data_IF_341058435795
#
_entry.id   IF_341058435795
#
_cell.length_a   1.000
_cell.length_b   1.000
_cell.length_c   1.000
_cell.angle_alpha   90.00
_cell.angle_beta   90.00
_cell.angle_gamma   90.00
#
_symmetry.space_group_name_H-M   'P 1'
#
loop_
_entity.id
_entity.type
_entity.pdbx_description
1 polymer ?
#
# COMPACT_ATOMS: atom_id res chain seq x y z
N UNK A 1 7.69 -5.72 -3.76
CA UNK A 1 8.60 -5.57 -5.19
C UNK A 1 7.40 -5.46 -6.82
N UNK A 2 7.93 -4.28 -7.17
CA UNK A 2 7.15 -3.43 -7.82
C UNK A 2 6.68 -4.44 -9.24
N UNK A 3 5.17 -4.77 -9.30
CA UNK A 3 4.77 -5.08 -10.41
C UNK A 3 4.47 -6.71 -10.45
N UNK A 4 5.23 -7.16 -8.83
CA UNK A 4 4.59 -8.86 -8.02
C UNK A 4 4.01 -8.57 -7.37
N UNK A 5 4.15 -8.26 -6.09
CA UNK A 5 3.35 -8.12 -5.10
C UNK A 5 2.47 -7.12 -5.06
N UNK A 6 0.97 -7.50 -5.96
CA UNK A 6 0.21 -6.59 -6.19
C UNK A 6 -1.10 -7.44 -5.76
N UNK A 7 -2.31 -6.87 -5.69
CA UNK A 7 -3.01 -7.22 -4.87
C UNK A 7 -3.56 -8.65 -5.09
N UNK A 8 -3.77 -9.25 -5.87
CA UNK A 8 -4.18 -10.84 -6.35
C UNK A 8 -3.01 -11.79 -5.84
N UNK A 9 -1.65 -11.33 -6.02
CA UNK A 9 -0.62 -12.41 -5.33
C UNK A 9 -0.61 -11.82 -3.97
N UNK A 10 -0.61 -10.64 -2.86
CA UNK A 10 -0.88 -11.04 -1.51
C UNK A 10 -1.92 -11.28 -1.64
N UNK A 11 -3.48 -11.70 -2.46
CA UNK A 11 -4.55 -12.55 -1.79
C UNK A 11 -3.90 -14.13 -1.90
N UNK A 12 -3.74 -14.63 -2.90
CA UNK A 12 -3.16 -15.82 -2.94
C UNK A 12 -2.49 -16.55 -1.57
N UNK A 13 -1.24 -15.71 -1.35
CA UNK A 13 -0.26 -15.66 -0.42
C UNK A 13 -0.87 -15.86 0.87
N UNK A 14 -2.08 -15.23 1.23
CA UNK A 14 -2.50 -15.02 2.40
C UNK A 14 -2.99 -15.83 3.12
N UNK A 15 -3.92 -16.95 1.70
CA UNK A 15 -5.01 -17.65 1.60
C UNK A 15 -4.10 -19.29 1.47
N UNK A 16 -2.67 -18.99 1.24
CA UNK A 16 -1.96 -20.66 1.04
C UNK A 16 -1.31 -20.71 2.02
N UNK A 17 -0.45 -19.44 2.48
CA UNK A 17 0.30 -19.57 3.76
C UNK A 17 1.02 -18.17 3.78
N UNK A 18 0.09 -17.65 5.26
CA UNK A 18 -0.24 -16.73 5.51
C UNK A 18 1.63 -15.94 5.94
N UNK A 19 2.47 -14.89 5.71
CA UNK A 19 3.41 -14.70 6.46
C UNK A 19 2.60 -13.63 7.24
N UNK A 20 3.59 -13.83 8.59
CA UNK A 20 3.59 -12.31 9.49
C UNK A 20 3.54 -10.90 8.96
N UNK A 21 3.87 -10.77 8.21
CA UNK A 21 3.71 -9.20 7.52
C UNK A 21 3.69 -9.58 6.05
N UNK A 22 2.43 -8.36 5.77
CA UNK A 22 2.41 -8.58 3.74
C UNK A 22 2.95 -6.56 3.72
N UNK A 23 3.35 -6.33 2.69
CA UNK A 23 3.88 -5.36 2.20
C UNK A 23 3.29 -4.82 0.97
N UNK A 24 2.57 -3.79 0.46
CA UNK A 24 2.49 -3.48 -1.04
C UNK A 24 3.58 -3.10 -2.06
N UNK A 25 3.10 -2.86 -3.07
CA UNK A 25 3.79 -2.06 -4.08
C UNK A 25 3.77 -0.79 -3.10
N UNK A 26 5.04 -0.45 -4.39
CA UNK A 26 5.43 0.97 -4.26
C UNK A 26 4.53 2.10 -4.02
N UNK A 27 3.93 2.99 -3.39
CA UNK A 27 2.94 4.46 -3.54
C UNK A 27 3.63 5.57 -3.88
N UNK A 28 3.79 5.74 -4.73
CA UNK A 28 4.60 7.29 -4.62
C UNK A 28 3.83 8.55 -3.88
N UNK A 29 4.11 8.88 -2.95
CA UNK A 29 3.33 10.06 -2.18
C UNK A 29 2.84 11.64 -3.17
N UNK A 30 4.03 11.79 -4.19
CA UNK A 30 3.95 13.13 -5.35
C UNK A 30 2.47 12.47 -5.54
N UNK A 31 2.44 11.16 -6.55
CA UNK A 31 1.74 10.60 -6.98
C UNK A 31 0.31 10.69 -6.45
N UNK A 32 -0.35 10.57 -5.28
CA UNK A 32 -1.54 10.14 -4.12
C UNK A 32 -2.06 11.64 -4.03
N UNK A 33 -1.24 12.82 -4.08
CA UNK A 33 -1.67 13.87 -4.34
C UNK A 33 -1.76 14.68 -4.98
N UNK A 34 -1.78 14.30 -6.32
CA UNK A 34 -1.44 14.71 -7.95
C UNK A 34 -2.52 14.89 -8.49
N UNK A 35 -2.60 15.04 -9.84
CA UNK A 35 -3.59 14.39 -10.92
C UNK A 35 -3.26 13.06 -11.22
N UNK A 36 -2.34 12.15 -10.31
CA UNK A 36 -1.98 11.16 -10.43
C UNK A 36 -2.32 9.79 -9.49
N UNK A 37 -3.61 10.75 -8.65
CA UNK A 37 -4.01 10.07 -7.48
C UNK A 37 -4.37 8.52 -8.29
N UNK A 38 -5.70 8.45 -9.19
CA UNK A 38 -6.54 7.26 -9.33
C UNK A 38 -5.39 6.41 -9.85
N UNK A 39 -4.25 6.50 -10.29
CA UNK A 39 -3.55 5.14 -10.91
C UNK A 39 -2.72 5.02 -9.80
N UNK A 40 -2.39 5.26 -8.76
CA UNK A 40 -1.38 4.70 -7.86
C UNK A 40 -2.22 4.37 -6.51
N UNK A 41 -3.23 4.86 -6.29
CA UNK A 41 -4.29 4.40 -5.48
C UNK A 41 -4.78 2.66 -5.31
N UNK A 42 -4.73 2.64 -6.45
CA UNK A 42 -5.27 1.08 -6.67
C UNK A 42 -4.10 0.16 -6.07
N UNK A 43 -3.01 0.85 -6.15
CA UNK A 43 -1.83 -0.29 -4.94
C UNK A 43 -2.41 -0.17 -3.74
N UNK A 44 -2.88 0.55 -3.18
CA UNK A 44 -3.42 0.94 -1.83
C UNK A 44 -4.83 -0.12 -0.95
N UNK A 45 -5.02 -1.37 -1.92
CA UNK A 45 -6.33 -1.84 -1.66
C UNK A 45 -5.93 -3.54 -1.28
N UNK A 46 -6.46 -3.58 -0.14
CA UNK A 46 -6.43 -5.09 0.54
C UNK A 46 -7.75 -5.52 0.98
N UNK A 47 -7.11 -6.85 0.95
CA UNK A 47 -8.29 -7.62 1.90
C UNK A 47 -8.36 -8.00 3.25
N UNK A 48 -9.31 -8.12 4.26
CA UNK A 48 -9.12 -8.54 5.81
C UNK A 48 -7.89 -9.87 5.75
N UNK A 49 -8.05 -10.90 4.61
CA UNK A 49 -6.81 -11.79 4.74
C UNK A 49 -5.52 -11.40 4.54
N UNK A 50 -5.46 -10.38 3.94
CA UNK A 50 -4.13 -9.86 3.79
C UNK A 50 -3.20 -9.63 5.02
N UNK A 51 -4.13 -8.75 6.08
CA UNK A 51 -3.55 -8.72 7.19
C UNK A 51 -2.77 -9.44 7.90
N UNK A 52 -1.78 -8.84 8.41
CA UNK A 52 -1.03 -7.40 9.06
C UNK A 52 -0.13 -7.13 7.73
N UNK A 53 -1.12 -6.06 7.02
CA UNK A 53 -0.87 -5.52 5.65
C UNK A 53 0.16 -3.89 5.55
N UNK A 54 1.03 -3.54 5.60
CA UNK A 54 2.17 -2.79 5.33
C UNK A 54 2.33 -2.17 4.30
N UNK A 55 2.12 -0.22 4.02
CA UNK A 55 1.58 0.35 2.75
C UNK A 55 3.04 0.84 3.14
N UNK A 56 4.18 0.87 1.10
CA UNK A 56 5.48 1.16 1.01
C UNK A 56 4.84 2.59 -0.09
N UNK A 57 5.03 3.26 0.60
CA UNK A 57 5.36 4.88 0.39
C UNK A 57 7.14 5.02 -0.12
N UNK A 58 7.00 6.04 -1.50
CA UNK A 58 8.21 6.62 -1.38
C UNK A 58 8.09 8.18 -2.08
N UNK A 59 8.70 8.94 -1.94
CA UNK A 59 8.55 10.18 -2.30
C UNK A 59 10.21 11.10 -1.77
N UNK A 60 10.03 12.20 -2.28
CA UNK A 60 10.92 13.67 -1.93
C UNK A 60 10.55 14.65 -0.81
N UNK A 61 9.68 14.61 -0.50
CA UNK A 61 8.38 15.84 -0.56
C UNK A 61 8.34 15.54 1.15
N UNK A 62 8.72 16.22 2.23
CA UNK A 62 8.10 15.21 3.93
C UNK A 62 7.13 15.82 3.77
N UNK A 63 6.42 16.65 3.33
CA UNK A 63 4.95 17.17 4.08
C UNK A 63 3.96 15.89 3.47
N UNK A 64 4.08 15.53 1.97
CA UNK A 64 3.53 14.37 1.29
C UNK A 64 3.42 13.11 2.12
N UNK A 65 4.58 12.74 2.85
CA UNK A 65 5.09 11.67 4.00
C UNK A 65 4.06 11.93 4.76
N UNK A 66 3.79 12.73 5.58
CA UNK A 66 3.23 13.25 6.28
C UNK A 66 1.90 13.10 6.31
N UNK A 67 1.16 13.52 5.06
CA UNK A 67 0.15 13.34 4.79
C UNK A 67 -0.05 12.15 4.41
N UNK A 68 0.45 11.26 3.49
CA UNK A 68 -0.08 10.34 3.00
C UNK A 68 0.02 8.93 4.39
N UNK A 69 0.98 9.16 5.39
CA UNK A 69 0.66 8.19 6.22
C UNK A 69 -0.02 8.60 7.44
N UNK A 70 -1.31 9.74 7.52
CA UNK A 70 -2.14 9.77 7.63
C UNK A 70 -3.12 9.24 7.02
N UNK A 71 -3.29 9.27 5.83
CA UNK A 71 -4.25 9.19 4.60
C UNK A 71 -4.01 7.08 5.10
N UNK A 72 -3.42 6.97 4.63
CA UNK A 72 -2.48 5.37 5.27
C UNK A 72 -3.30 4.64 6.34
N UNK A 73 -3.40 5.24 7.46
CA UNK A 73 -3.85 5.02 8.67
C UNK A 73 -5.39 4.77 8.72
N UNK A 74 -5.50 5.85 7.99
CA UNK A 74 -7.41 6.26 7.65
C UNK A 74 -7.87 4.88 6.94
N UNK A 75 -7.46 4.77 5.88
CA UNK A 75 -7.24 3.55 5.13
C UNK A 75 -7.73 1.79 5.92
N UNK A 76 -6.80 2.39 6.96
CA UNK A 76 -7.05 0.84 8.22
C UNK A 76 -5.83 0.19 7.53
N UNK A 77 -4.80 0.22 7.27
CA UNK A 77 -3.50 -0.32 7.35
C UNK A 77 -3.18 -0.57 8.42
N UNK A 78 -1.66 -1.74 8.45
CA UNK A 78 -1.61 -1.59 10.05
C UNK A 78 -0.36 -1.28 10.64
N UNK A 79 0.40 -0.65 9.09
CA UNK A 79 1.56 0.13 9.24
C UNK A 79 2.43 0.68 8.05
#
# INVERSE_FOLDING_TARGET
>A
MDDVTDFVFREIVATTAKPDVIFTEFTSTDGLFSRGHDKVIRKLRFSEYQRSIVAQIWGATPENFEKAGKYIAELGFDG
#
